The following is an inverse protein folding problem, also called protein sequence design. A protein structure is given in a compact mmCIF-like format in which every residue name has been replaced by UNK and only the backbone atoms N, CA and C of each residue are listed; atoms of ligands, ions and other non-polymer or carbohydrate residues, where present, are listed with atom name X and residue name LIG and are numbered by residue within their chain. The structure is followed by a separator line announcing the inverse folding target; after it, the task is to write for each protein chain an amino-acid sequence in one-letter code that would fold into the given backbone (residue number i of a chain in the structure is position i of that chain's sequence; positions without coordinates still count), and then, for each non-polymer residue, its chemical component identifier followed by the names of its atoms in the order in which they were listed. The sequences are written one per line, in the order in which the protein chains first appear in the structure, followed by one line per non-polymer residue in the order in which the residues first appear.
data_IF_529935807939
#
_entry.id   IF_529935807939
#
_cell.length_a   1.000
_cell.length_b   1.000
_cell.length_c   1.000
_cell.angle_alpha   90.00
_cell.angle_beta   90.00
_cell.angle_gamma   90.00
#
_symmetry.space_group_name_H-M   'P 1'
#
loop_
_entity.id
_entity.type
_entity.pdbx_description
1 polymer ?
#
# COMPACT_ATOMS: atom_id res chain seq x y z
N UNK A 1 -28.21 0.19 -18.99
CA UNK A 1 -28.69 -0.92 -18.45
C UNK A 1 -29.57 -1.46 -19.38
N UNK A 2 -29.29 -3.15 -19.54
CA UNK A 2 -29.86 -3.66 -20.46
C UNK A 2 -30.36 -4.84 -20.01
N UNK A 3 -31.56 -5.58 -21.06
CA UNK A 3 -31.79 -7.19 -21.00
C UNK A 3 -30.67 -7.97 -21.05
N UNK A 4 -29.82 -7.80 -21.81
CA UNK A 4 -28.56 -8.87 -22.09
C UNK A 4 -27.30 -7.87 -21.76
N UNK A 5 -26.40 -8.67 -21.93
CA UNK A 5 -24.88 -7.90 -22.03
C UNK A 5 -24.46 -7.48 -22.88
N UNK A 6 -25.03 -8.03 -24.21
CA UNK A 6 -24.68 -7.54 -25.53
C UNK A 6 -25.04 -6.45 -25.95
N UNK A 7 -26.57 -6.06 -25.44
CA UNK A 7 -27.40 -4.89 -25.85
C UNK A 7 -26.67 -3.65 -24.88
N UNK A 8 -25.98 -4.17 -23.55
CA UNK A 8 -25.91 -2.93 -22.71
C UNK A 8 -24.21 -2.49 -23.55
N UNK A 9 -23.61 -3.55 -24.09
CA UNK A 9 -22.19 -3.69 -24.50
C UNK A 9 -22.40 -2.46 -25.58
N UNK A 10 -23.07 -2.53 -26.54
CA UNK A 10 -23.38 -1.96 -27.78
C UNK A 10 -24.20 -0.18 -27.18
N UNK A 11 -24.79 -0.83 -26.27
CA UNK A 11 -25.16 0.70 -25.83
C UNK A 11 -24.17 1.78 -25.16
N UNK A 12 -23.11 1.23 -25.03
CA UNK A 12 -22.15 2.25 -24.50
C UNK A 12 -21.43 2.87 -25.51
N UNK A 13 -21.27 2.17 -26.76
CA UNK A 13 -20.69 2.70 -28.00
C UNK A 13 -21.41 4.21 -28.78
N UNK A 14 -22.78 4.18 -27.92
CA UNK A 14 -23.86 5.45 -28.34
C UNK A 14 -23.73 6.94 -27.42
N UNK A 15 -22.97 6.55 -26.30
CA UNK A 15 -22.48 7.38 -25.86
C UNK A 15 -21.31 8.20 -25.99
N UNK A 16 -21.91 9.74 -26.01
CA UNK A 16 -21.04 10.95 -26.87
C UNK A 16 -20.59 12.04 -25.42
N UNK A 17 -19.17 12.18 -25.12
CA UNK A 17 -19.07 12.69 -24.11
C UNK A 17 -18.12 13.91 -24.10
N UNK A 18 -18.00 15.48 -24.27
CA UNK A 18 -17.36 16.01 -24.67
C UNK A 18 -16.60 16.31 -23.43
N UNK A 19 -14.88 16.27 -23.79
CA UNK A 19 -13.79 17.10 -22.22
C UNK A 19 -12.88 17.75 -23.10
N UNK A 20 -12.81 18.66 -22.12
CA UNK A 20 -11.57 19.26 -22.05
C UNK A 20 -9.90 18.36 -22.07
N UNK A 21 -8.87 18.18 -22.34
CA UNK A 21 -8.00 17.10 -21.97
C UNK A 21 -6.84 18.20 -21.12
N UNK A 22 -6.55 17.33 -19.93
CA UNK A 22 -5.61 18.66 -19.16
C UNK A 22 -4.55 17.49 -19.48
N UNK A 23 -3.55 17.92 -18.87
CA UNK A 23 -1.59 17.46 -18.53
C UNK A 23 -1.99 15.85 -17.82
N UNK A 24 -1.12 15.19 -18.56
CA UNK A 24 -1.29 13.48 -17.51
C UNK A 24 -0.51 13.57 -16.80
N UNK A 25 -0.18 13.72 -15.16
CA UNK A 25 0.85 13.80 -14.35
C UNK A 25 0.49 12.38 -13.93
N UNK A 26 1.90 11.43 -14.58
CA UNK A 26 2.11 9.98 -14.42
C UNK A 26 3.20 10.06 -13.28
N UNK A 27 3.97 10.96 -13.13
CA UNK A 27 5.67 10.83 -12.20
C UNK A 27 5.43 11.44 -11.19
N UNK A 28 4.81 10.77 -9.63
CA UNK A 28 4.76 11.64 -8.46
C UNK A 28 6.19 13.11 -8.13
N UNK A 29 6.65 12.52 -8.66
CA UNK A 29 8.11 13.75 -8.70
C UNK A 29 7.75 15.31 -9.49
N UNK A 30 7.00 15.13 -10.94
CA UNK A 30 6.31 15.82 -11.06
C UNK A 30 5.13 16.27 -10.68
N UNK A 31 4.02 15.55 -10.20
CA UNK A 31 3.31 16.06 -9.18
C UNK A 31 3.17 16.74 -8.19
N UNK A 32 5.13 17.02 -7.41
CA UNK A 32 5.33 17.73 -6.39
C UNK A 32 5.62 19.33 -6.85
N UNK A 33 6.45 19.21 -7.87
CA UNK A 33 6.23 19.96 -8.68
C UNK A 33 5.19 21.74 -8.48
N UNK A 34 6.04 22.98 -8.04
CA UNK A 34 4.46 24.04 -7.79
C UNK A 34 4.07 24.49 -8.63
N UNK A 35 4.55 24.06 -10.11
CA UNK A 35 3.98 24.66 -11.40
C UNK A 35 2.93 23.26 -12.11
N UNK A 36 2.97 22.12 -11.36
CA UNK A 36 2.26 20.96 -11.99
C UNK A 36 0.40 21.12 -11.76
N UNK A 37 -0.40 21.05 -12.40
CA UNK A 37 -1.73 20.80 -12.42
C UNK A 37 -2.33 20.30 -11.10
N UNK A 38 -2.99 20.61 -10.60
CA UNK A 38 -3.96 20.30 -9.63
C UNK A 38 -4.82 19.12 -9.69
N UNK A 39 -4.68 18.01 -10.02
CA UNK A 39 -5.46 16.95 -9.56
C UNK A 39 -6.92 16.92 -8.66
N UNK A 40 -6.17 17.46 -7.61
CA UNK A 40 -7.33 17.69 -6.23
C UNK A 40 -7.04 18.99 -5.73
N UNK A 41 -8.17 20.03 -5.38
CA UNK A 41 -8.56 21.16 -5.04
C UNK A 41 -7.01 21.81 -4.94
N UNK A 42 -6.57 21.35 -3.68
CA UNK A 42 -5.55 22.19 -3.02
C UNK A 42 -4.05 22.20 -3.23
N UNK A 43 -3.71 20.70 -3.58
CA UNK A 43 -2.47 20.26 -3.66
C UNK A 43 -2.56 18.32 -4.33
N UNK A 44 -1.47 18.46 -5.02
CA UNK A 44 -1.34 16.84 -5.08
C UNK A 44 -0.17 16.30 -4.09
N UNK A 45 0.07 16.73 -2.99
CA UNK A 45 0.54 15.68 -1.86
C UNK A 45 -0.24 15.99 -0.99
N UNK A 46 -1.24 14.59 -1.08
CA UNK A 46 -2.52 14.15 0.01
C UNK A 46 -2.46 14.04 1.53
N UNK A 47 -0.72 13.46 1.91
CA UNK A 47 -0.62 13.92 3.06
C UNK A 47 1.18 13.05 3.47
N UNK A 48 1.80 14.36 4.02
CA UNK A 48 2.72 14.58 4.86
C UNK A 48 3.03 13.78 6.16
N UNK A 49 3.83 12.82 6.36
CA UNK A 49 4.57 12.25 7.62
C UNK A 49 5.50 11.92 8.07
N UNK A 50 5.73 12.60 9.53
CA UNK A 50 6.76 12.73 9.87
C UNK A 50 7.93 11.65 10.98
N UNK A 51 9.02 11.43 10.82
CA UNK A 51 9.13 10.51 11.92
C UNK A 51 10.32 10.48 12.75
N UNK A 52 10.29 10.67 13.54
CA UNK A 52 11.78 10.82 14.61
C UNK A 52 12.13 10.27 16.14
N UNK A 53 13.37 9.37 16.06
CA UNK A 53 13.71 8.91 17.31
C UNK A 53 15.09 9.57 17.31
N UNK A 54 15.78 9.52 18.56
CA UNK A 54 16.95 9.64 18.90
C UNK A 54 17.51 10.69 18.50
N UNK A 55 18.45 11.40 18.04
CA UNK A 55 19.22 12.18 17.29
C UNK A 55 20.07 11.49 16.53
N UNK A 56 19.58 12.10 15.01
CA UNK A 56 20.15 11.74 13.81
C UNK A 56 21.72 12.17 13.30
N UNK A 57 22.19 13.89 13.93
CA UNK A 57 23.41 13.83 13.71
C UNK A 57 24.31 13.18 14.77
N UNK A 58 24.18 12.61 15.64
CA UNK A 58 24.56 12.18 16.91
C UNK A 58 24.93 10.45 16.10
N UNK A 59 23.55 9.83 15.55
CA UNK A 59 23.79 8.45 15.10
C UNK A 59 24.84 8.55 13.87
N UNK A 60 24.73 9.45 13.00
CA UNK A 60 25.36 9.57 12.13
C UNK A 60 27.38 10.12 12.34
N UNK A 61 27.54 10.69 13.41
CA UNK A 61 28.69 11.01 14.01
C UNK A 61 28.88 9.65 14.37
N UNK A 62 28.66 8.78 15.19
CA UNK A 62 28.98 7.30 15.39
C UNK A 62 28.83 6.63 14.49
N UNK A 63 28.64 6.71 13.00
CA UNK A 63 28.72 5.72 12.02
C UNK A 63 30.60 5.52 11.57
N UNK A 64 30.77 4.85 11.48
CA UNK A 64 31.96 4.34 10.51
C UNK A 64 31.81 4.30 9.13
N UNK A 65 30.68 3.43 8.35
CA UNK A 65 30.66 3.41 7.58
C UNK A 65 29.11 3.91 7.15
N UNK A 66 28.73 4.68 6.14
CA UNK A 66 27.53 5.38 5.91
C UNK A 66 27.02 4.73 4.34
N UNK A 67 25.77 4.25 3.88
CA UNK A 67 25.61 4.38 2.85
C UNK A 67 24.06 5.34 2.32
N UNK A 68 23.98 5.62 1.34
CA UNK A 68 23.22 6.20 0.69
C UNK A 68 22.70 5.49 -0.60
N UNK A 69 21.34 5.27 -0.99
CA UNK A 69 20.63 4.39 -1.93
C UNK A 69 19.37 5.38 -1.96
N UNK A 70 19.11 5.08 -3.44
CA UNK A 70 17.51 5.20 -3.82
C UNK A 70 16.77 3.63 -4.18
N UNK A 71 15.79 3.71 -3.72
CA UNK A 71 15.35 2.67 -4.20
C UNK A 71 13.78 2.27 -4.55
N UNK A 72 13.39 1.83 -5.32
CA UNK A 72 11.95 2.29 -6.61
C UNK A 72 11.19 0.70 -6.69
N UNK A 73 10.44 0.95 -5.73
CA UNK A 73 9.11 -0.63 -6.30
C UNK A 73 8.25 0.00 -7.25
N UNK A 74 8.00 -1.21 -8.20
CA UNK A 74 6.74 -0.93 -9.32
C UNK A 74 5.11 -0.96 -8.44
N UNK A 75 4.45 -0.66 -9.54
CA UNK A 75 2.56 -0.51 -9.15
C UNK A 75 3.08 -2.50 -9.40
N UNK A 76 2.05 -2.68 -8.88
CA UNK A 76 0.85 -4.23 -9.13
C UNK A 76 -0.38 -4.52 -8.39
N UNK A 77 -0.92 -5.64 -9.58
CA UNK A 77 -2.32 -5.85 -9.16
C UNK A 77 -2.47 -7.31 -8.50
N UNK A 78 -3.63 -6.85 -7.92
CA UNK A 78 -3.87 -8.29 -7.08
C UNK A 78 -3.71 -9.82 -7.38
N UNK A 79 -4.55 -9.62 -8.98
CA UNK A 79 -5.11 -10.25 -9.85
C UNK A 79 -5.65 -11.58 -8.94
N UNK A 80 -6.76 -11.30 -7.99
CA UNK A 80 -7.76 -12.71 -7.49
C UNK A 80 -8.70 -13.35 -8.77
N UNK A 81 -8.61 -14.49 -8.72
CA UNK A 81 -9.22 -15.48 -9.26
C UNK A 81 -10.52 -14.54 -9.91
N UNK A 82 -11.32 -14.22 -8.84
CA UNK A 82 -12.62 -13.87 -8.86
C UNK A 82 -12.41 -12.37 -9.39
N UNK A 83 -13.10 -11.90 -10.22
CA UNK A 83 -12.95 -10.14 -10.49
C UNK A 83 -14.20 -9.91 -9.80
N UNK A 84 -14.41 -8.39 -9.70
CA UNK A 84 -15.96 -7.89 -9.13
C UNK A 84 -17.09 -8.22 -9.56
N UNK A 85 -18.15 -8.47 -8.90
CA UNK A 85 -19.64 -8.92 -9.70
C UNK A 85 -20.19 -9.02 -8.96
N UNK A 86 -21.60 -8.52 -8.63
CA UNK A 86 -22.79 -8.63 -7.57
C UNK A 86 -24.19 -8.49 -8.55
N UNK A 87 -25.04 -8.25 -7.45
CA UNK A 87 -26.72 -8.17 -7.99
C UNK A 87 -27.25 -7.40 -7.14
N UNK A 88 -27.78 -6.36 -7.40
CA UNK A 88 -28.81 -5.43 -6.80
C UNK A 88 -29.62 -5.31 -7.25
N UNK A 89 -30.85 -5.39 -6.19
CA UNK A 89 -32.62 -5.16 -5.83
C UNK A 89 -32.49 -3.90 -5.02
N UNK A 90 -33.76 -3.11 -5.65
CA UNK A 90 -34.50 -2.19 -4.54
C UNK A 90 -35.31 -2.74 -4.40
N UNK A 91 -35.86 -3.33 -3.14
CA UNK A 91 -37.55 -3.43 -2.51
C UNK A 91 -38.39 -1.76 -2.30
N UNK A 92 -39.56 -1.70 -3.39
CA UNK A 92 -39.87 -0.53 -3.23
C UNK A 92 -41.05 -0.21 -2.11
N UNK A 93 -41.33 -0.80 -1.08
CA UNK A 93 -42.01 -1.25 -0.74
C UNK A 93 -41.54 -0.42 1.21
N UNK A 94 -40.16 -1.10 1.28
CA UNK A 94 -39.40 -0.72 2.42
C UNK A 94 -38.39 0.15 1.99
N UNK A 95 -38.22 0.80 0.66
CA UNK A 95 -37.14 1.16 0.53
C UNK A 95 -35.49 0.66 0.64
N UNK A 96 -35.62 -0.70 0.69
CA UNK A 96 -34.21 -1.11 1.27
C UNK A 96 -33.76 -1.56 0.09
N UNK A 97 -32.59 -0.87 -0.45
CA UNK A 97 -31.07 -1.56 -1.20
C UNK A 97 -30.77 -3.02 -0.79
N UNK A 98 -30.79 -4.02 -1.71
CA UNK A 98 -30.26 -5.38 -0.67
C UNK A 98 -28.85 -6.09 -2.47
N UNK A 99 -27.40 -5.81 -1.71
CA UNK A 99 -26.28 -5.83 -2.75
C UNK A 99 -25.79 -7.39 -1.85
N UNK A 100 -25.73 -8.43 -2.48
CA UNK A 100 -25.20 -9.55 -3.20
C UNK A 100 -23.43 -9.21 -3.59
N UNK A 101 -22.67 -8.47 -3.08
CA UNK A 101 -21.31 -7.86 -3.56
C UNK A 101 -20.01 -8.52 -2.78
N UNK A 102 -19.11 -8.67 -3.32
CA UNK A 102 -18.33 -9.47 -2.21
C UNK A 102 -17.33 -8.32 -1.52
N UNK A 103 -17.03 -8.13 -0.47
CA UNK A 103 -16.35 -6.82 -0.22
C UNK A 103 -15.39 -7.56 1.11
N UNK A 104 -14.31 -7.13 1.65
CA UNK A 104 -13.20 -7.02 2.77
C UNK A 104 -13.83 -6.17 4.28
N UNK A 105 -14.62 -5.28 3.80
CA UNK A 105 -14.93 -3.97 4.72
C UNK A 105 -16.73 -3.66 4.68
N UNK A 106 -17.38 -4.47 5.25
CA UNK A 106 -18.63 -4.39 4.80
C UNK A 106 -19.35 -3.48 5.47
N UNK A 107 -19.12 -2.93 6.28
CA UNK A 107 -19.20 -1.93 7.67
C UNK A 107 -19.00 -0.49 7.07
N UNK A 108 -18.20 -0.68 6.65
CA UNK A 108 -17.57 0.78 5.65
C UNK A 108 -17.91 1.20 4.72
N UNK A 109 -18.13 -0.18 3.75
CA UNK A 109 -18.62 -0.08 2.51
C UNK A 109 -20.30 0.63 2.35
N UNK A 110 -20.79 0.04 3.55
CA UNK A 110 -22.35 0.21 3.49
C UNK A 110 -22.52 1.50 4.10
N UNK A 111 -21.53 2.08 4.96
CA UNK A 111 -21.51 3.40 4.78
C UNK A 111 -21.39 4.15 3.92
N UNK A 112 -20.31 3.78 2.53
CA UNK A 112 -19.74 4.96 1.83
C UNK A 112 -20.90 4.65 0.86
N UNK A 113 -21.69 3.64 0.33
CA UNK A 113 -23.22 3.66 -0.41
C UNK A 113 -23.93 4.44 0.28
N UNK A 114 -24.19 4.33 1.26
CA UNK A 114 -25.11 5.44 1.94
C UNK A 114 -25.12 6.94 1.85
N UNK A 115 -23.83 7.17 2.28
CA UNK A 115 -23.41 8.50 1.93
C UNK A 115 -22.90 8.88 0.39
N UNK A 116 -23.05 7.91 -0.61
CA UNK A 116 -22.92 8.02 -1.91
C UNK A 116 -24.43 8.84 -2.46
N UNK A 117 -25.52 8.05 -2.04
CA UNK A 117 -26.79 7.80 -2.01
C UNK A 117 -27.34 8.91 -1.50
N UNK A 118 -26.64 9.71 -0.49
CA UNK A 118 -28.02 10.63 0.52
C UNK A 118 -28.65 9.97 1.34
N UNK A 119 -28.36 8.63 1.67
CA UNK A 119 -29.55 7.85 2.33
C UNK A 119 -28.77 7.57 3.41
N UNK A 120 -29.81 7.01 4.64
CA UNK A 120 -29.70 6.44 5.40
C UNK A 120 -28.56 4.67 5.88
N UNK A 121 -27.94 4.32 6.41
CA UNK A 121 -27.49 3.27 6.71
C UNK A 121 -28.40 2.19 6.57
N UNK A 122 -29.44 2.12 7.20
CA UNK A 122 -29.97 1.03 7.44
C UNK A 122 -30.96 0.59 6.31
N UNK A 123 -31.10 1.91 5.15
CA UNK A 123 -31.48 1.88 3.91
C UNK A 123 -30.82 0.98 2.74
N UNK A 124 -29.22 0.40 3.60
CA UNK A 124 -28.60 -0.35 3.04
C UNK A 124 -27.84 -1.30 2.97
N UNK A 125 -28.82 -3.06 2.58
CA UNK A 125 -28.24 -4.13 3.10
C UNK A 125 -26.88 -4.85 2.13
N UNK A 126 -25.77 -5.31 2.73
CA UNK A 126 -25.21 -5.86 1.70
C UNK A 126 -25.00 -7.28 2.51
N UNK A 127 -25.22 -8.06 1.55
CA UNK A 127 -25.11 -9.74 1.50
C UNK A 127 -23.64 -10.11 0.88
N UNK A 128 -23.04 -10.78 1.80
CA UNK A 128 -21.95 -11.22 1.51
C UNK A 128 -21.59 -12.34 1.27
N UNK A 129 -21.53 -12.97 -0.46
CA UNK A 129 -21.26 -13.99 -1.33
C UNK A 129 -19.98 -14.66 -0.61
N UNK A 130 -19.34 -15.90 -1.08
CA UNK A 130 -18.29 -16.22 -0.92
C UNK A 130 -16.87 -15.68 -2.11
N UNK A 131 -16.42 -15.15 -1.27
CA UNK A 131 -14.95 -14.62 -2.10
C UNK A 131 -13.83 -15.18 -2.33
N UNK A 132 -13.55 -15.27 -3.69
CA UNK A 132 -12.43 -16.39 -4.28
C UNK A 132 -11.33 -15.43 -4.19
N UNK A 133 -11.07 -14.89 -3.54
CA UNK A 133 -9.79 -14.08 -3.08
C UNK A 133 -10.02 -12.36 -2.76
N UNK A 134 -9.09 -11.44 -2.34
CA UNK A 134 -9.51 -10.65 -2.93
C UNK A 134 -7.60 -9.83 -2.48
N UNK A 135 -6.79 -10.05 -1.77
CA UNK A 135 -6.01 -9.70 -0.86
C UNK A 135 -5.32 -7.97 -0.29
N UNK A 136 -6.14 -7.09 -0.27
CA UNK A 136 -6.69 -5.93 0.03
C UNK A 136 -7.55 -5.00 -1.14
N UNK A 137 -7.92 -5.91 -2.34
CA UNK A 137 -8.66 -5.45 -3.99
C UNK A 137 -9.61 -4.75 -3.06
N UNK A 138 -10.40 -5.69 -2.72
CA UNK A 138 -12.04 -5.40 -2.25
C UNK A 138 -12.06 -4.81 -0.97
N UNK A 139 -11.36 -4.03 -0.65
CA UNK A 139 -11.38 -2.76 0.55
C UNK A 139 -12.43 -2.08 0.15
N UNK A 140 -11.95 -1.21 -0.98
CA UNK A 140 -12.96 0.04 -1.99
C UNK A 140 -13.88 -0.56 -2.30
N UNK A 141 -14.52 0.07 -2.64
CA UNK A 141 -16.24 0.43 -3.38
C UNK A 141 -15.36 -0.38 -4.78
N UNK A 142 -16.43 -1.36 -5.41
CA UNK A 142 -16.41 -1.69 -6.52
C UNK A 142 -17.65 -1.27 -7.74
N UNK A 143 -18.60 -2.31 -7.87
CA UNK A 143 -19.95 -2.62 -8.20
C UNK A 143 -20.82 -1.57 -7.58
N UNK A 144 -20.90 -1.93 -6.24
CA UNK A 144 -21.55 -1.38 -5.31
C UNK A 144 -22.59 -0.46 -5.36
N UNK A 145 -21.99 1.15 -5.77
CA UNK A 145 -23.00 1.82 -6.27
C UNK A 145 -23.45 1.70 -7.50
N UNK A 146 -22.92 1.30 -8.40
CA UNK A 146 -23.44 0.90 -9.90
C UNK A 146 -25.01 0.36 -9.64
N UNK A 147 -24.69 -0.80 -8.82
CA UNK A 147 -25.49 -1.59 -8.42
C UNK A 147 -26.82 -1.39 -7.61
N UNK A 148 -26.35 -0.15 -6.85
CA UNK A 148 -27.41 -0.05 -6.04
C UNK A 148 -28.27 1.36 -7.08
N UNK A 149 -27.41 2.29 -7.78
CA UNK A 149 -27.96 2.98 -8.58
C UNK A 149 -29.31 2.77 -9.80
N UNK A 150 -28.57 1.38 -9.92
CA UNK A 150 -29.12 1.15 -11.64
C UNK A 150 -30.35 0.13 -10.83
N UNK A 151 -30.40 -0.54 -9.75
CA UNK A 151 -31.57 -1.42 -9.16
C UNK A 151 -32.61 0.00 -8.49
N UNK A 152 -32.52 0.82 -8.19
CA UNK A 152 -33.45 2.02 -7.90
C UNK A 152 -34.10 2.59 -9.33
N UNK A 153 -32.95 2.41 -9.64
CA UNK A 153 -33.84 3.69 -10.85
C UNK A 153 -35.28 2.51 -11.91
N UNK A 154 -34.37 1.27 -12.31
CA UNK A 154 -35.49 0.02 -12.77
C UNK A 154 -36.44 -0.53 -11.97
N UNK A 155 -35.73 -0.40 -10.86
CA UNK A 155 -37.10 -0.87 -10.17
C UNK A 155 -36.65 -2.84 -10.23
N UNK A 156 -35.34 -3.21 -10.82
CA UNK A 156 -35.48 -4.49 -11.13
C UNK A 156 -34.00 -5.18 -10.62
N UNK A 157 -34.23 -6.36 -10.93
CA UNK A 157 -32.87 -6.71 -10.38
C UNK A 157 -31.97 -6.60 -10.91
N UNK A 158 -30.45 -6.37 -10.57
CA UNK A 158 -29.58 -5.80 -11.63
C UNK A 158 -28.09 -6.60 -11.45
N UNK A 159 -27.69 -7.42 -12.07
CA UNK A 159 -26.31 -8.00 -12.23
C UNK A 159 -25.55 -6.85 -12.81
N UNK A 160 -24.41 -7.47 -12.31
CA UNK A 160 -22.95 -6.15 -12.80
C UNK A 160 -21.79 -7.24 -12.50
N UNK A 161 -20.82 -7.64 -13.35
CA UNK A 161 -19.86 -8.50 -13.60
C UNK A 161 -18.77 -7.33 -14.55
N UNK A 162 -17.40 -7.10 -13.51
CA UNK A 162 -16.70 -6.35 -14.61
C UNK A 162 -15.74 -7.99 -15.02
N UNK A 163 -15.26 -8.01 -16.58
CA UNK A 163 -14.25 -8.49 -17.01
C UNK A 163 -12.98 -8.18 -16.30
N UNK A 164 -12.06 -9.00 -16.83
CA UNK A 164 -10.71 -9.34 -15.95
C UNK A 164 -9.83 -7.90 -16.38
N UNK A 165 -10.47 -7.54 -17.46
CA UNK A 165 -9.21 -5.79 -17.97
C UNK A 165 -10.09 -4.90 -17.39
N UNK A 166 -11.64 -4.65 -17.17
CA UNK A 166 -12.07 -3.17 -16.05
C UNK A 166 -12.07 -3.87 -14.36
N UNK A 167 -11.31 -5.03 -14.14
CA UNK A 167 -11.26 -5.33 -12.80
C UNK A 167 -9.26 -4.71 -12.46
N UNK A 168 -8.56 -4.76 -13.32
CA UNK A 168 -7.39 -4.41 -13.38
C UNK A 168 -7.33 -2.89 -13.83
N UNK A 169 -7.92 -2.15 -14.63
CA UNK A 169 -8.01 -0.84 -14.65
C UNK A 169 -8.76 -0.32 -13.48
N UNK A 170 -10.03 -0.50 -13.02
CA UNK A 170 -11.19 0.40 -11.93
C UNK A 170 -10.64 -0.26 -10.48
N UNK A 171 -9.80 -0.47 -10.23
CA UNK A 171 -9.33 -1.41 -8.82
C UNK A 171 -7.88 -0.82 -8.25
N UNK A 172 -7.84 -0.68 -7.12
CA UNK A 172 -6.51 -0.29 -6.14
C UNK A 172 -5.67 -1.12 -6.94
N UNK A 173 -4.20 -0.54 -6.77
CA UNK A 173 -3.42 -1.47 -7.23
C UNK A 173 -2.46 -1.00 -5.76
N UNK A 174 -1.01 -2.03 -5.87
CA UNK A 174 -0.10 -1.06 -4.83
C UNK A 174 0.51 0.05 -5.15
N UNK A 175 1.36 0.78 -4.14
CA UNK A 175 1.54 1.85 -4.11
C UNK A 175 3.04 1.68 -4.97
N UNK A 176 3.73 1.99 -5.99
CA UNK A 176 5.03 2.14 -6.14
C UNK A 176 5.48 3.52 -4.98
N UNK A 177 6.62 3.35 -4.63
CA UNK A 177 7.43 3.87 -3.41
C UNK A 177 8.70 3.79 -4.40
N UNK A 178 9.34 5.71 -4.02
CA UNK A 178 10.97 5.89 -4.19
C UNK A 178 10.95 5.83 -2.50
N UNK A 179 12.19 5.74 -2.88
CA UNK A 179 12.42 5.63 -1.14
C UNK A 179 14.18 5.58 -1.24
N UNK A 180 14.20 7.22 -0.06
CA UNK A 180 15.62 7.60 -0.38
C UNK A 180 16.23 6.97 0.76
N UNK A 181 16.93 6.36 0.70
CA UNK A 181 17.57 6.02 2.73
C UNK A 181 18.88 6.09 2.86
N UNK A 182 19.60 6.62 4.15
CA UNK A 182 20.67 6.94 4.15
C UNK A 182 21.23 6.12 5.58
N UNK A 183 21.78 5.01 6.10
CA UNK A 183 22.07 4.41 6.64
C UNK A 183 23.73 3.67 7.57
N UNK A 184 23.60 4.74 8.66
CA UNK A 184 25.00 4.44 9.07
C UNK A 184 25.25 3.01 10.41
N UNK A 185 26.57 2.72 10.39
CA UNK A 185 26.94 1.33 11.19
C UNK A 185 28.29 1.75 11.50
N UNK A 186 28.59 0.81 12.86
CA UNK A 186 30.26 1.17 13.61
C UNK A 186 30.70 -0.11 12.40
N UNK A 187 32.07 0.15 12.64
CA UNK A 187 33.18 -1.01 11.98
C UNK A 187 32.57 -2.40 12.96
N UNK A 188 32.12 -2.02 13.96
CA UNK A 188 31.68 -3.65 14.82
C UNK A 188 30.17 -3.66 14.35
N UNK A 189 29.98 -3.25 13.48
CA UNK A 189 28.11 -3.69 12.72
C UNK A 189 27.18 -3.77 13.72
N UNK A 190 27.18 -2.60 14.20
CA UNK A 190 25.90 -2.25 14.81
C UNK A 190 25.47 -0.72 14.19
N UNK A 191 24.20 -0.88 13.72
CA UNK A 191 23.57 0.25 12.99
C UNK A 191 23.18 1.33 14.45
N UNK A 192 23.95 2.58 13.83
CA UNK A 192 23.96 4.07 14.41
C UNK A 192 23.11 4.70 14.31
N UNK A 193 22.40 4.85 12.88
CA UNK A 193 21.07 6.31 12.00
C UNK A 193 20.51 5.69 10.80
N UNK A 194 18.97 5.99 11.12
CA UNK A 194 18.43 6.27 9.30
C UNK A 194 17.91 6.83 9.56
N UNK A 195 18.00 7.28 8.20
CA UNK A 195 17.34 8.42 7.54
C UNK A 195 16.66 8.04 6.21
N UNK A 196 15.33 8.16 6.04
CA UNK A 196 14.28 8.18 5.10
C UNK A 196 13.59 8.83 4.51
N UNK A 197 13.82 8.91 3.13
CA UNK A 197 12.21 9.77 2.61
C UNK A 197 11.90 8.69 1.67
N UNK A 198 10.39 9.07 1.57
CA UNK A 198 9.44 7.80 1.09
C UNK A 198 8.25 9.02 0.83
N UNK A 199 8.61 8.37 -0.80
CA UNK A 199 7.54 9.01 -1.79
C UNK A 199 6.39 7.60 -2.59
N UNK A 200 5.42 7.92 -1.99
CA UNK A 200 4.36 6.43 -2.70
C UNK A 200 3.58 7.61 -3.14
N UNK A 201 3.44 7.28 -4.41
CA UNK A 201 2.50 7.20 -5.46
C UNK A 201 1.20 6.35 -5.06
N UNK A 202 -0.40 7.74 -4.91
CA UNK A 202 -1.41 6.83 -5.12
C UNK A 202 -2.56 6.72 -5.97
N UNK A 203 -2.17 7.23 -7.37
CA UNK A 203 -3.14 7.25 -8.19
C UNK A 203 -3.67 8.55 -8.15
N UNK A 204 -5.08 8.38 -8.79
CA UNK A 204 -6.14 9.47 -8.73
C UNK A 204 -7.26 9.45 -7.35
N UNK A 205 -6.69 8.72 -6.66
CA UNK A 205 -7.98 8.88 -5.27
C UNK A 205 -6.78 8.31 -4.10
N UNK A 206 -7.59 8.19 -2.99
CA UNK A 206 -6.70 8.70 -1.75
C UNK A 206 -6.70 7.33 -1.67
N UNK A 207 -8.16 6.52 -1.38
CA UNK A 207 -8.16 5.03 -1.05
C UNK A 207 -7.48 4.73 0.84
N UNK A 208 -6.53 3.99 0.39
CA UNK A 208 -5.32 3.49 2.03
C UNK A 208 -4.17 4.60 1.91
N UNK A 209 -4.47 5.32 1.18
CA UNK A 209 -2.43 5.58 0.46
C UNK A 209 -1.86 6.50 1.55
N UNK A 210 -2.62 7.22 2.51
CA UNK A 210 -2.16 7.83 3.60
C UNK A 210 -1.93 6.62 4.72
N UNK A 211 -2.57 5.77 4.85
CA UNK A 211 -2.27 4.65 5.88
C UNK A 211 -0.80 3.74 4.98
N UNK A 212 -0.84 3.53 3.84
CA UNK A 212 0.14 2.50 2.99
C UNK A 212 1.50 3.09 3.44
N UNK A 213 1.49 4.88 2.51
CA UNK A 213 2.79 5.15 2.50
C UNK A 213 3.31 5.68 4.01
N UNK A 214 2.50 6.25 5.11
CA UNK A 214 3.26 6.26 6.60
C UNK A 214 3.43 5.06 7.07
N UNK A 215 2.74 3.99 6.53
CA UNK A 215 3.24 2.42 7.90
C UNK A 215 4.61 2.02 7.16
N UNK A 216 4.42 2.54 5.53
CA UNK A 216 5.84 2.11 4.39
C UNK A 216 7.02 2.75 5.47
N UNK A 217 6.77 4.20 6.16
CA UNK A 217 7.90 4.64 6.66
C UNK A 217 7.89 4.42 8.27
N UNK A 218 7.00 4.17 8.82
CA UNK A 218 7.32 3.34 10.14
C UNK A 218 8.14 1.75 10.36
N UNK A 219 8.20 1.22 9.18
CA UNK A 219 9.34 0.61 9.05
C UNK A 219 10.47 0.31 8.49
N UNK A 220 10.49 1.27 8.21
CA UNK A 220 12.10 1.65 7.50
C UNK A 220 13.07 1.16 7.82
N UNK A 221 13.76 0.76 9.34
CA UNK A 221 14.45 0.43 10.08
C UNK A 221 14.63 -1.26 9.76
N UNK A 222 13.39 -1.82 9.30
CA UNK A 222 13.21 -2.78 9.37
C UNK A 222 12.95 -3.53 11.01
N UNK A 223 12.86 -5.00 11.15
CA UNK A 223 13.08 -5.72 12.39
C UNK A 223 14.40 -5.39 13.07
N UNK A 224 15.02 -4.31 13.08
CA UNK A 224 16.82 -3.85 13.73
C UNK A 224 16.85 -3.02 14.81
N UNK A 225 17.50 -3.12 15.85
CA UNK A 225 17.70 -1.52 16.12
C UNK A 225 18.09 -0.83 16.00
N UNK A 226 17.80 0.74 15.77
CA UNK A 226 18.63 1.88 15.42
C UNK A 226 18.03 2.76 16.32
N UNK A 227 18.74 3.43 16.91
CA UNK A 227 18.24 4.33 18.10
C UNK A 227 18.07 5.24 17.75
N UNK A 228 18.73 6.22 16.71
CA UNK A 228 18.77 7.12 15.74
C UNK A 228 18.16 7.44 14.24
N UNK A 229 16.38 7.90 14.14
CA UNK A 229 15.76 7.72 12.98
C UNK A 229 15.28 9.16 12.68
N UNK A 230 15.41 9.55 11.52
CA UNK A 230 14.65 10.42 10.90
C UNK A 230 13.94 10.25 9.86
N UNK A 231 12.86 10.50 9.21
CA UNK A 231 11.90 10.48 7.99
C UNK A 231 11.15 11.35 7.83
N UNK A 232 10.51 11.28 6.58
CA UNK A 232 9.43 11.83 6.37
C UNK A 232 8.46 10.82 4.65
N UNK A 233 7.23 11.02 5.14
CA UNK A 233 7.10 10.47 3.56
C UNK A 233 5.76 11.60 3.11
N UNK A 234 5.36 11.54 1.82
CA UNK A 234 4.87 12.34 1.03
C UNK A 234 3.72 10.74 0.25
N UNK A 235 2.56 11.18 0.66
CA UNK A 235 1.36 10.24 -0.36
C UNK A 235 1.53 11.72 -1.12
N UNK A 236 1.19 10.97 -2.65
CA UNK A 236 1.26 11.77 -3.87
C UNK A 236 0.20 11.75 -4.42
N UNK A 237 -0.70 12.18 -5.36
CA UNK A 237 -1.61 12.34 -6.55
C UNK A 237 -1.03 12.04 -7.74
N UNK A 238 -1.91 11.28 -8.65
CA UNK A 238 -1.11 10.87 -10.01
C UNK A 238 -2.61 10.71 -10.66
N UNK A 239 -2.20 10.88 -12.27
CA UNK A 239 -3.43 10.58 -12.84
C UNK A 239 -3.17 8.89 -13.07
N UNK A 240 -2.11 8.22 -12.81
CA UNK A 240 -2.31 6.91 -12.60
C UNK A 240 -3.56 5.95 -12.30
N UNK A 241 -3.57 4.95 -12.07
CA UNK A 241 -4.88 4.65 -11.19
C UNK A 241 -4.50 4.15 -10.28
N UNK A 242 -5.61 4.43 -9.20
CA UNK A 242 -5.39 4.69 -7.65
C UNK A 242 -5.07 3.18 -6.89
N UNK A 243 -4.02 3.58 -5.99
CA UNK A 243 -3.46 2.66 -5.05
C UNK A 243 -3.90 2.63 -3.96
N UNK A 244 -4.12 1.29 -3.31
CA UNK A 244 -4.83 0.99 -2.43
C UNK A 244 -4.14 -0.09 -1.72
N UNK A 245 -5.51 -0.70 -0.33
CA UNK A 245 -4.40 -1.97 0.22
C UNK A 245 -4.22 -3.23 -0.95
N UNK A 246 -2.88 -3.64 -0.39
CA UNK A 246 -2.28 -4.85 -0.97
C UNK A 246 -1.37 -5.51 0.05
N UNK A 247 -1.83 -6.86 0.62
CA UNK A 247 -1.18 -7.95 1.06
C UNK A 247 0.51 -7.33 1.27
N UNK A 248 1.01 -6.28 2.85
CA UNK A 248 2.14 -5.62 3.13
C UNK A 248 1.55 -4.49 3.90
N UNK A 249 1.10 -3.61 2.69
CA UNK A 249 0.87 -2.47 3.25
C UNK A 249 1.78 -1.82 3.29
N UNK A 250 2.63 -1.39 2.04
CA UNK A 250 3.72 -0.35 2.25
C UNK A 250 5.00 -0.80 2.88
N UNK A 251 4.85 -1.99 3.74
CA UNK A 251 5.84 -2.53 4.93
C UNK A 251 6.81 -3.42 3.51
N UNK A 252 6.42 -4.11 2.44
CA UNK A 252 7.28 -5.15 1.44
C UNK A 252 7.91 -4.17 0.86
N UNK A 253 7.90 -3.04 0.50
CA UNK A 253 7.96 -1.60 -0.41
C UNK A 253 9.00 -1.18 0.17
N UNK A 254 9.08 -1.24 1.49
CA UNK A 254 10.13 -1.20 2.38
C UNK A 254 11.37 -1.79 3.17
N UNK A 255 10.56 -3.47 2.94
CA UNK A 255 11.33 -4.29 3.06
C UNK A 255 12.16 -4.90 2.18
N UNK A 256 12.23 -4.35 0.77
CA UNK A 256 13.27 -4.52 -0.20
C UNK A 256 14.24 -2.87 -0.08
N UNK A 257 14.17 -1.96 0.59
CA UNK A 257 15.22 -1.08 0.89
C UNK A 257 16.00 -1.91 1.83
N UNK A 258 15.00 -1.28 2.92
CA UNK A 258 16.87 -1.72 4.59
C UNK A 258 17.06 -2.86 4.61
N UNK A 259 16.33 -4.41 3.95
CA UNK A 259 17.12 -5.35 3.47
C UNK A 259 18.59 -5.42 2.52
N UNK A 260 17.90 -4.26 1.61
CA UNK A 260 19.00 -4.18 0.91
C UNK A 260 20.54 -3.45 1.31
N UNK A 261 20.06 -2.31 2.67
CA UNK A 261 20.97 -1.45 3.22
C UNK A 261 21.29 -2.65 3.78
N UNK A 262 20.84 -3.55 4.82
CA UNK A 262 22.01 -4.30 5.45
C UNK A 262 22.50 -5.34 4.42
N UNK A 263 22.70 -5.75 3.56
CA UNK A 263 23.15 -6.46 2.27
C UNK A 263 24.84 -5.65 2.12
N UNK A 264 24.33 -4.56 1.75
CA UNK A 264 25.54 -3.40 1.32
C UNK A 264 26.00 -2.88 2.92
N UNK A 265 25.93 -2.49 3.47
CA UNK A 265 26.19 -2.55 5.14
C UNK A 265 27.46 -3.79 5.56
N UNK A 266 26.73 -5.39 5.43
CA UNK A 266 27.75 -6.36 6.28
C UNK A 266 28.61 -6.63 4.79
N UNK A 267 28.53 -6.32 3.37
CA UNK A 267 29.11 -6.78 2.83
C UNK A 267 30.30 -5.61 2.99
N UNK A 268 30.23 -4.78 3.09
CA UNK A 268 31.25 -3.30 3.05
C UNK A 268 32.35 -3.63 4.49
N UNK A 269 32.09 -4.34 5.98
CA UNK A 269 32.37 -4.56 6.74
C UNK A 269 32.65 -5.98 6.78
N UNK A 270 32.89 -6.61 5.87
CA UNK A 270 32.80 -8.43 5.87
C UNK A 270 32.33 -9.29 7.29
N UNK A 271 30.99 -9.06 7.18
CA UNK A 271 30.85 -9.38 8.34
C UNK A 271 29.64 -10.17 7.32
N UNK A 272 29.26 -11.81 7.87
CA UNK A 272 28.35 -12.36 7.05
C UNK A 272 26.73 -11.85 7.49
N UNK A 273 25.89 -11.16 6.23
CA UNK A 273 24.70 -10.80 6.22
C UNK A 273 23.80 -11.33 7.41
N UNK A 274 24.10 -12.84 7.63
CA UNK A 274 22.98 -13.76 8.71
C UNK A 274 23.46 -12.83 10.25
N UNK A 275 24.86 -13.08 10.18
CA UNK A 275 25.44 -12.33 11.55
C UNK A 275 24.97 -10.91 11.81
N UNK A 276 25.07 -10.34 10.75
CA UNK A 276 24.50 -8.75 10.80
C UNK A 276 23.28 -8.47 11.01
N UNK A 277 22.15 -9.36 10.47
CA UNK A 277 20.97 -9.36 11.15
C UNK A 277 20.64 -9.52 12.44
N UNK A 278 21.08 -10.54 12.51
CA UNK A 278 21.29 -11.26 14.26
C UNK A 278 21.74 -10.55 15.16
N UNK A 279 22.72 -9.78 14.93
CA UNK A 279 22.99 -8.73 16.09
C UNK A 279 22.43 -7.44 16.11
N UNK A 280 21.39 -6.90 15.33
CA UNK A 280 21.16 -5.78 15.18
C UNK A 280 19.22 -6.01 15.28
N UNK A 281 18.87 -7.23 15.04
CA UNK A 281 17.94 -7.89 15.43
C UNK A 281 16.89 -7.04 16.95
N UNK A 282 15.80 -7.14 16.61
CA UNK A 282 15.24 -6.48 17.84
C UNK A 282 15.09 -8.21 18.95
N UNK A 283 15.17 -7.43 20.08
CA UNK A 283 14.51 -8.31 21.21
C UNK A 283 13.08 -7.71 22.24
N UNK A 284 12.83 -8.81 22.88
CA UNK A 284 12.33 -8.26 24.22
C UNK A 284 12.60 -6.73 24.39
N UNK A 285 12.62 -5.15 24.96
CA UNK A 285 12.53 -4.37 25.00
C UNK A 285 12.86 -3.61 24.43
N UNK A 286 13.57 -3.96 23.14
CA UNK A 286 14.27 -3.39 21.63
C UNK A 286 12.43 -2.41 21.42
N UNK A 287 13.23 -1.04 21.21
CA UNK A 287 12.05 0.14 20.68
C UNK A 287 11.93 0.28 18.92
N UNK A 288 10.87 -0.02 18.68
CA UNK A 288 10.72 0.35 17.13
C UNK A 288 10.99 1.87 16.72
N UNK A 289 11.22 1.97 15.58
CA UNK A 289 11.63 3.65 14.66
C UNK A 289 10.43 4.64 15.57
N UNK A 290 8.96 4.49 15.47
CA UNK A 290 8.39 5.35 16.31
C UNK A 290 8.23 4.99 17.95
N UNK A 291 9.06 4.31 18.10
CA UNK A 291 9.22 4.55 19.51
C UNK A 291 8.54 3.75 20.69
N UNK A 292 7.46 2.30 19.82
CA UNK A 292 6.92 1.51 20.81
C UNK A 292 7.72 0.57 21.09
N UNK A 293 7.45 0.00 22.60
CA UNK A 293 8.52 -0.58 23.48
C UNK A 293 7.98 -2.12 22.87
N UNK A 294 8.37 -2.88 22.61
CA UNK A 294 8.21 -4.27 22.65
C UNK A 294 8.63 -5.30 23.83
N UNK A 295 7.44 -5.34 24.37
CA UNK A 295 7.49 -6.44 25.54
C UNK A 295 7.31 -7.62 25.84
N UNK A 296 7.09 -8.02 24.63
CA UNK A 296 6.71 -9.69 24.32
C UNK A 296 6.27 -10.36 22.74
N UNK A 297 6.51 -11.02 22.49
CA UNK A 297 6.60 -11.79 21.12
C UNK A 297 7.59 -11.49 19.86
N UNK A 298 8.70 -11.04 20.42
CA UNK A 298 9.62 -11.00 19.34
C UNK A 298 10.23 -12.37 19.09
N UNK A 299 9.91 -12.43 18.17
CA UNK A 299 10.62 -13.99 17.77
C UNK A 299 11.47 -13.80 16.35
N UNK A 300 12.24 -12.68 15.84
CA UNK A 300 13.14 -12.41 15.05
C UNK A 300 14.21 -13.19 14.95
N UNK A 301 14.74 -13.28 15.73
CA UNK A 301 15.77 -14.11 16.22
C UNK A 301 15.66 -15.71 16.02
N UNK A 302 14.76 -16.39 16.77
CA UNK A 302 14.39 -17.30 16.21
C UNK A 302 13.76 -17.93 15.03
N UNK A 303 13.26 -16.65 13.78
CA UNK A 303 13.04 -16.89 12.79
C UNK A 303 13.91 -17.03 11.76
N UNK A 304 15.15 -16.19 12.37
CA UNK A 304 16.28 -16.36 11.16
C UNK A 304 17.01 -17.46 11.47
N UNK A 305 17.25 -18.06 12.76
CA UNK A 305 18.33 -19.05 13.02
C UNK A 305 17.41 -20.66 12.62
N UNK A 306 16.09 -20.78 12.52
CA UNK A 306 15.45 -21.44 11.95
C UNK A 306 15.59 -21.83 10.37
N UNK A 307 15.34 -20.30 9.35
CA UNK A 307 15.72 -20.18 8.16
C UNK A 307 17.05 -20.46 7.82
N UNK A 308 17.79 -20.22 8.90
CA UNK A 308 19.96 -20.54 8.63
C UNK A 308 19.42 -22.31 8.66
N UNK A 309 19.00 -22.78 9.55
CA UNK A 309 19.30 -24.70 9.71
C UNK A 309 18.32 -25.02 8.55
N UNK A 310 17.22 -24.70 7.91
CA UNK A 310 16.73 -25.09 7.03
C UNK A 310 17.18 -25.12 5.67
N UNK A 311 18.34 -24.07 5.24
CA UNK A 311 18.64 -23.63 4.43
C UNK A 311 20.07 -24.37 4.02
N UNK A 312 20.94 -24.82 5.13
CA UNK A 312 21.97 -25.22 5.37
C UNK A 312 23.40 -24.51 5.31
N UNK A 313 22.79 -23.24 5.24
CA UNK A 313 23.81 -21.80 5.16
C UNK A 313 25.24 -22.08 6.20
N UNK A 314 26.25 -22.01 5.33
CA UNK A 314 27.68 -22.37 5.99
C UNK A 314 27.79 -20.93 5.43
N UNK A 315 28.36 -20.30 6.83
CA UNK A 315 29.38 -18.97 6.86
C UNK A 315 29.99 -19.21 6.66
N UNK A 316 30.17 -18.87 4.86
CA UNK A 316 31.54 -18.77 4.05
C UNK A 316 31.50 -17.12 3.73
N UNK A 317 32.30 -16.27 4.17
CA UNK A 317 32.50 -14.96 3.41
C UNK A 317 33.82 -15.50 2.47
N UNK A 318 33.44 -15.77 1.25
CA UNK A 318 34.14 -15.55 0.20
C UNK A 318 33.96 -14.48 -0.65
N UNK A 319 35.07 -13.50 -1.28
CA UNK A 319 34.72 -12.27 -1.87
C UNK A 319 34.33 -12.44 -3.30
N UNK A 320 34.74 -13.91 -3.94
CA UNK A 320 34.48 -14.66 -5.16
C UNK A 320 33.12 -15.24 -5.31
N UNK A 321 32.26 -15.23 -4.63
CA UNK A 321 30.91 -15.40 -4.26
C UNK A 321 30.01 -14.80 -4.24
N UNK A 322 30.25 -13.13 -3.94
CA UNK A 322 29.17 -11.97 -3.59
C UNK A 322 29.64 -10.78 -4.02
#
# INVERSE_FOLDING_TARGET
IAESKEAASQAIGLIKVEVDKLEVISDPLRAMEKDAPLIHQDSNILATHYLKKGDIEKGFTQANIIVENEYRTSSLDHVPLQVEAGVGIFDPETEIIKLWVATQWLHDTQADIAQSLGLSKEKIRIIQPVIGGAFGKKEDISVHIHLALAAMETKRPVKLSYTRAESMIAQAKRHPFIIRMKTGVTNKGYLTACQVEVIGDTGAYASSGVAVVHKGMYHCTGPYNVDNVCGVAYTVYTNNTYCGAMRGFGTTQMAFAYESQMDILSRKLGIDPIQFRLQNAYDISSTTPNGQKLSRSVGVKETIKEAVAMADWKEEYNEETW
#
